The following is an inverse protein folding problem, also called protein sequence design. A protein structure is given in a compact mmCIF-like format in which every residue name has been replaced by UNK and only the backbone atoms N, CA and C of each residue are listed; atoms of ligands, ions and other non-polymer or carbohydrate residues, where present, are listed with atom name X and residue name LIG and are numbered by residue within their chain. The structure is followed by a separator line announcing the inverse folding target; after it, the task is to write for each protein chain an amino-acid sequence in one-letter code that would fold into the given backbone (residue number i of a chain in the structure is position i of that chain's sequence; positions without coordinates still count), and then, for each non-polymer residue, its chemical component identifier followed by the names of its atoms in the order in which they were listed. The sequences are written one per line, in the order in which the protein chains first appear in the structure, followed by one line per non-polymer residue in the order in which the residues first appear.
data_IF_580107413418
#
_entry.id   IF_580107413418
#
_cell.length_a   1.000
_cell.length_b   1.000
_cell.length_c   1.000
_cell.angle_alpha   90.00
_cell.angle_beta   90.00
_cell.angle_gamma   90.00
#
_symmetry.space_group_name_H-M   'P 1'
#
loop_
_entity.id
_entity.type
_entity.pdbx_description
1 polymer ?
#
# COMPACT_ATOMS: atom_id res chain seq x y z
N UNK A 1 3.85 3.92 -4.47
CA UNK A 1 4.49 2.89 -3.89
C UNK A 1 5.68 4.02 -3.27
N UNK A 2 5.94 4.93 -3.69
CA UNK A 2 6.34 5.97 -3.52
C UNK A 2 5.70 6.46 -2.08
N UNK A 3 4.60 6.93 -1.90
CA UNK A 3 3.86 7.57 -1.00
C UNK A 3 3.75 6.41 0.38
N UNK A 4 3.45 5.37 -0.08
CA UNK A 4 3.33 4.12 1.11
C UNK A 4 4.95 3.95 1.97
N UNK A 5 5.99 3.73 1.00
CA UNK A 5 6.98 3.58 1.73
C UNK A 5 7.65 4.45 2.55
N UNK A 6 7.17 6.19 2.38
CA UNK A 6 7.57 7.28 2.86
C UNK A 6 6.98 7.15 4.22
N UNK A 7 5.95 6.52 4.20
CA UNK A 7 5.07 6.18 5.56
C UNK A 7 5.29 5.16 5.88
N UNK A 8 5.79 4.52 5.67
CA UNK A 8 6.79 3.02 6.48
C UNK A 8 5.99 1.76 5.91
N UNK A 9 5.33 1.99 4.95
CA UNK A 9 4.49 0.59 4.55
C UNK A 9 5.13 0.00 3.55
N UNK A 10 5.68 -0.83 3.72
CA UNK A 10 6.12 -1.86 2.78
C UNK A 10 5.30 -2.56 1.99
N UNK A 11 5.50 -2.46 0.11
CA UNK A 11 4.44 -3.06 -0.39
C UNK A 11 5.08 -3.91 -1.47
N UNK A 12 4.23 -4.62 -2.36
CA UNK A 12 4.84 -4.85 -3.83
C UNK A 12 3.45 -4.73 -4.98
N UNK A 13 4.35 -4.06 -5.96
CA UNK A 13 3.33 -3.57 -6.74
C UNK A 13 4.04 -4.51 -8.01
N UNK A 14 2.99 -5.89 -8.71
CA UNK A 14 3.04 -6.34 -10.19
C UNK A 14 2.59 -5.70 -11.23
N UNK A 15 2.96 -5.49 -12.39
CA UNK A 15 2.57 -5.40 -13.56
C UNK A 15 2.83 -6.22 -15.15
N UNK A 16 1.68 -6.20 -15.29
CA UNK A 16 1.78 -7.01 -16.92
C UNK A 16 0.86 -6.56 -17.61
N UNK A 17 1.51 -6.77 -18.99
CA UNK A 17 0.72 -6.41 -19.83
C UNK A 17 -1.06 -6.39 -20.49
N UNK A 18 -1.42 -5.21 -20.71
CA UNK A 18 -2.98 -5.25 -20.68
C UNK A 18 -3.38 -4.93 -19.53
N UNK A 19 -2.62 -4.80 -18.29
CA UNK A 19 -3.54 -5.20 -16.68
C UNK A 19 -3.02 -3.69 -16.16
N UNK A 20 -3.88 -3.37 -15.13
CA UNK A 20 -3.71 -2.51 -14.58
C UNK A 20 -2.14 -2.64 -13.49
N UNK A 21 -1.53 -1.86 -12.57
CA UNK A 21 -0.79 -2.14 -11.63
C UNK A 21 -1.71 -3.07 -10.25
N UNK A 22 -1.15 -4.11 -9.90
CA UNK A 22 -1.82 -4.62 -8.80
C UNK A 22 -0.97 -5.23 -7.77
N UNK A 23 -1.53 -4.53 -6.32
CA UNK A 23 -0.79 -4.19 -5.34
C UNK A 23 -0.96 -5.72 -4.84
N UNK A 24 0.31 -6.52 -4.53
CA UNK A 24 0.44 -7.81 -3.50
C UNK A 24 0.20 -7.46 -2.02
N UNK A 25 -1.00 -8.09 -1.03
CA UNK A 25 -0.67 -7.34 0.39
C UNK A 25 -0.79 -9.38 0.77
N UNK A 26 0.22 -9.27 1.35
CA UNK A 26 0.19 -10.40 2.50
C UNK A 26 0.83 -10.28 3.89
N UNK A 27 -0.05 -9.96 4.81
CA UNK A 27 1.18 -9.47 6.15
C UNK A 27 1.15 -10.72 6.41
N UNK A 28 2.31 -11.14 7.76
CA UNK A 28 2.46 -11.84 8.78
C UNK A 28 1.42 -12.25 9.02
N UNK A 29 1.25 -14.31 9.37
CA UNK A 29 -0.07 -14.65 10.10
C UNK A 29 -0.62 -14.34 11.26
N UNK A 30 0.56 -13.70 12.23
CA UNK A 30 0.67 -12.80 13.86
C UNK A 30 0.13 -11.66 13.33
N UNK A 31 -0.18 -10.86 12.26
CA UNK A 31 -0.60 -9.32 12.43
C UNK A 31 -1.48 -9.21 13.61
N UNK A 32 -1.66 -8.80 13.95
CA UNK A 32 -2.54 -7.91 15.08
C UNK A 32 -3.71 -7.13 14.19
N UNK A 33 -4.57 -7.11 14.96
CA UNK A 33 -5.74 -6.23 14.19
C UNK A 33 -5.13 -4.12 13.42
N UNK A 34 -4.36 -4.01 15.17
CA UNK A 34 -4.42 -3.07 14.90
C UNK A 34 -2.78 -2.60 14.07
N UNK A 35 -2.42 -3.60 13.69
CA UNK A 35 -1.27 -3.12 12.82
C UNK A 35 -2.02 -3.63 11.44
N UNK A 36 -3.06 -4.20 11.25
CA UNK A 36 -3.51 -4.25 9.67
C UNK A 36 -4.50 -2.67 9.43
N UNK A 37 -4.79 -2.35 10.70
CA UNK A 37 -5.67 -0.96 10.88
C UNK A 37 -4.84 0.25 10.58
N UNK A 38 -3.56 0.69 11.23
CA UNK A 38 -2.56 1.39 10.83
C UNK A 38 -1.70 1.14 9.08
N UNK A 39 -1.74 -0.28 8.52
CA UNK A 39 -1.73 -0.62 7.45
C UNK A 39 -2.44 0.01 6.44
N UNK A 40 -3.81 0.01 6.88
CA UNK A 40 -4.79 0.91 5.88
C UNK A 40 -4.62 2.20 6.10
N UNK A 41 -4.70 2.90 7.05
CA UNK A 41 -4.98 4.09 7.36
C UNK A 41 -3.51 4.44 6.14
N UNK A 42 -2.25 4.12 6.76
CA UNK A 42 -0.95 4.69 5.55
C UNK A 42 -1.56 4.24 4.50
N UNK A 43 -1.85 3.35 3.75
CA UNK A 43 -2.70 3.24 2.76
C UNK A 43 -3.69 4.29 1.90
N UNK A 44 -4.49 4.35 2.83
CA UNK A 44 -5.34 5.34 2.39
C UNK A 44 -4.72 6.49 2.20
N UNK A 45 -4.13 7.16 3.07
CA UNK A 45 -3.27 8.65 3.08
C UNK A 45 -2.44 8.30 2.17
N UNK A 46 -1.79 7.42 1.24
CA UNK A 46 -0.75 7.38 0.55
C UNK A 46 -1.71 7.71 -0.83
N UNK A 47 -3.08 6.60 -1.09
CA UNK A 47 -3.17 7.29 -2.05
C UNK A 47 -4.20 8.61 -2.40
N UNK A 48 -4.37 9.11 -1.31
CA UNK A 48 -4.87 10.45 -1.56
C UNK A 48 -3.50 11.17 -1.99
N UNK A 49 -2.62 11.31 -1.11
CA UNK A 49 -1.82 11.91 -1.61
C UNK A 49 -0.72 11.84 -3.03
N UNK A 50 -1.28 10.82 -3.27
CA UNK A 50 -0.64 10.65 -4.95
C UNK A 50 -1.42 10.97 -5.64
N UNK A 51 -2.76 10.99 -5.36
CA UNK A 51 -3.69 11.66 -6.35
C UNK A 51 -3.55 13.33 -6.50
N UNK A 52 -2.97 13.84 -5.26
CA UNK A 52 -3.01 15.33 -5.06
C UNK A 52 -1.26 15.71 -6.05
N UNK A 53 -0.31 14.81 -5.99
CA UNK A 53 0.57 15.01 -6.90
C UNK A 53 0.66 14.84 -8.49
N UNK A 54 -0.79 14.82 -9.10
CA UNK A 54 -1.19 14.85 -10.45
C UNK A 54 -1.74 15.76 -11.08
#
# INVERSE_FOLDING_TARGET
MQEAMLRGLSMNIVKLPGMGGVFRIAPALTVSDAEIDLGLEILADSIESAQATR
#
